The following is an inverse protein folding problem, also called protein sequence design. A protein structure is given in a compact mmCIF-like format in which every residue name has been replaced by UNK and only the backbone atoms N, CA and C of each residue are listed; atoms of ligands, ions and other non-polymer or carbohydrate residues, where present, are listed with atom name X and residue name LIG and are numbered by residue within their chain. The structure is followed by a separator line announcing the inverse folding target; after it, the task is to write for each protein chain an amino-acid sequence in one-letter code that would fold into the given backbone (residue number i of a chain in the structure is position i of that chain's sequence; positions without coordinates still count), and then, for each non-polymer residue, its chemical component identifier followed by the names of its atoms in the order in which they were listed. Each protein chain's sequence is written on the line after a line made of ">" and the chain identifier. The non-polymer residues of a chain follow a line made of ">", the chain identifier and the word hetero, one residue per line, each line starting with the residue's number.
data_IF_438482930517
#
_entry.id   IF_438482930517
#
_cell.length_a   1.000
_cell.length_b   1.000
_cell.length_c   1.000
_cell.angle_alpha   90.00
_cell.angle_beta   90.00
_cell.angle_gamma   90.00
#
_symmetry.space_group_name_H-M   'P 1'
#
loop_
_entity.id
_entity.type
_entity.pdbx_description
1 polymer ?
#
# COMPACT_ATOMS: atom_id res chain seq x y z
N UNK A 1 -16.95 10.59 10.07
CA UNK A 1 -16.71 10.54 8.46
C UNK A 1 -16.41 9.74 7.24
N UNK A 2 -17.10 9.85 6.44
CA UNK A 2 -16.67 8.42 5.25
C UNK A 2 -15.06 8.88 4.72
N UNK A 3 -14.40 7.68 4.78
CA UNK A 3 -13.36 7.16 4.39
C UNK A 3 -12.76 6.36 2.97
N UNK A 4 -13.03 7.24 1.35
CA UNK A 4 -12.85 5.82 1.04
C UNK A 4 -11.24 5.62 0.37
N UNK A 5 -10.72 4.18 0.95
CA UNK A 5 -9.55 3.97 0.45
C UNK A 5 -9.36 3.15 -0.93
N UNK A 6 -8.09 3.49 -1.77
CA UNK A 6 -7.95 3.32 -2.81
C UNK A 6 -6.88 2.30 -2.90
N UNK A 7 -6.99 0.94 -2.79
CA UNK A 7 -5.45 0.04 -2.52
C UNK A 7 -4.78 -0.66 -4.06
N UNK A 8 -3.81 -0.64 -3.77
CA UNK A 8 -3.41 -2.06 -5.16
C UNK A 8 -3.57 -3.19 -4.80
N UNK A 9 -3.35 -3.05 -3.93
CA UNK A 9 -3.90 -5.05 -3.72
C UNK A 9 -4.37 -5.03 -1.72
N UNK A 10 -5.32 -5.91 -1.86
CA UNK A 10 -5.68 -6.22 -0.53
C UNK A 10 -6.60 -8.11 -0.45
N UNK A 11 -7.09 -7.89 0.68
CA UNK A 11 -7.24 -9.66 0.83
C UNK A 11 -8.54 -10.31 -0.29
N UNK A 12 -7.79 -11.74 -0.45
CA UNK A 12 -6.51 -12.49 0.33
C UNK A 12 -5.51 -12.15 -0.18
N UNK A 13 -5.02 -11.29 -1.35
CA UNK A 13 -3.34 -11.37 -1.62
C UNK A 13 -2.69 -10.25 0.00
N UNK A 14 -2.04 -10.75 0.80
CA UNK A 14 -1.19 -10.49 1.82
C UNK A 14 0.37 -10.16 1.61
N UNK A 15 0.48 -8.83 2.03
CA UNK A 15 1.77 -7.40 1.80
C UNK A 15 1.60 -6.17 2.88
N UNK A 16 2.43 -5.39 2.78
CA UNK A 16 2.84 -4.48 3.65
C UNK A 16 1.74 -3.23 3.22
N UNK A 17 1.13 -3.35 2.05
CA UNK A 17 -0.07 -2.22 1.66
C UNK A 17 -1.16 -2.90 2.37
N UNK A 18 -2.03 -4.37 2.74
CA UNK A 18 -3.15 -4.99 2.62
C UNK A 18 -2.90 -4.66 4.45
N UNK A 19 -2.03 -5.02 4.80
CA UNK A 19 -1.43 -4.86 6.24
C UNK A 19 -2.24 -3.49 6.66
N UNK A 20 -1.57 -2.49 6.09
CA UNK A 20 -1.78 -1.33 6.37
C UNK A 20 -2.90 -0.81 6.39
N UNK A 21 -3.71 -1.05 5.22
CA UNK A 21 -5.21 -0.96 5.01
C UNK A 21 -6.06 -1.47 5.87
N UNK A 22 -5.49 -2.66 6.47
CA UNK A 22 -6.96 -3.71 7.12
C UNK A 22 -6.77 -2.51 8.67
N UNK A 23 -5.47 -2.41 9.30
CA UNK A 23 -5.44 -1.19 10.54
C UNK A 23 -5.89 -0.02 10.33
N UNK A 24 -5.79 0.47 8.90
CA UNK A 24 -6.42 1.98 8.72
C UNK A 24 -8.04 1.88 8.92
N UNK A 25 -8.44 0.13 8.34
CA UNK A 25 -10.09 0.15 8.63
C UNK A 25 -10.35 -0.41 9.73
N UNK A 26 -9.74 -0.80 10.54
CA UNK A 26 -9.82 -1.34 12.02
C UNK A 26 -10.54 -0.10 13.04
N UNK A 27 -9.03 1.23 12.78
CA UNK A 27 -9.01 2.56 13.60
C UNK A 27 -10.44 2.94 13.24
N UNK A 28 -10.56 3.38 11.83
CA UNK A 28 -11.74 4.23 11.11
C UNK A 28 -13.37 3.51 11.72
N UNK A 29 -13.58 2.68 11.82
CA UNK A 29 -14.25 1.55 12.66
C UNK A 29 -14.54 1.66 13.69
N UNK A 30 -13.40 1.48 14.62
CA UNK A 30 -13.24 1.92 16.25
C UNK A 30 -13.43 3.66 16.40
N UNK A 31 -13.45 4.43 15.51
CA UNK A 31 -13.84 5.73 15.50
C UNK A 31 -14.97 5.85 14.58
N UNK A 32 -16.02 5.23 14.67
CA UNK A 32 -17.12 6.02 14.30
C UNK A 32 -17.19 6.57 12.98
N UNK A 33 -16.22 5.96 12.34
CA UNK A 33 -16.42 6.49 10.70
C UNK A 33 -16.40 5.10 9.73
N UNK A 34 -17.23 5.44 8.94
CA UNK A 34 -17.31 4.93 7.60
C UNK A 34 -16.13 4.88 6.75
N UNK A 35 -15.94 3.82 6.13
CA UNK A 35 -15.40 2.99 5.33
C UNK A 35 -15.38 2.53 4.11
N UNK A 36 -14.84 2.84 2.76
CA UNK A 36 -15.18 1.77 1.50
C UNK A 36 -13.71 1.66 1.41
N UNK A 37 -13.48 0.09 0.83
CA UNK A 37 -12.44 -0.40 0.23
C UNK A 37 -12.47 -0.21 -1.51
N UNK A 38 -11.78 0.24 -2.01
CA UNK A 38 -11.32 0.08 -3.61
C UNK A 38 -10.28 -0.95 -3.60
N UNK A 39 -10.84 -1.73 -4.00
CA UNK A 39 -9.00 -3.17 -4.44
C UNK A 39 -9.41 -3.76 -5.73
N UNK A 40 -7.75 -4.66 -6.41
CA UNK A 40 -8.72 -5.73 -7.23
C UNK A 40 -9.38 -6.45 -6.82
N UNK A 41 -9.75 -7.29 -7.39
CA UNK A 41 -10.42 -8.92 -7.84
C UNK A 41 -9.05 -9.56 -7.50
N UNK A 42 -9.21 -10.90 -7.57
CA UNK A 42 -8.54 -11.62 -7.97
C UNK A 42 -8.23 -12.03 -9.68
N UNK A 43 -7.64 -12.71 -10.03
CA UNK A 43 -7.42 -12.75 -11.70
C UNK A 43 -8.24 -13.68 -12.18
N UNK A 44 -9.19 -13.44 -13.64
CA UNK A 44 -9.49 -14.41 -14.10
C UNK A 44 -9.43 -15.51 -14.14
N UNK A 45 -10.40 -16.74 -13.35
CA UNK A 45 -9.92 -17.91 -13.73
C UNK A 45 -9.93 -18.64 -11.97
N UNK A 46 -9.36 -17.39 -11.12
CA UNK A 46 -9.50 -17.75 -9.74
C UNK A 46 -10.54 -17.22 -8.74
N UNK A 47 -11.26 -17.93 -7.58
CA UNK A 47 -11.93 -17.85 -7.09
C UNK A 47 -12.05 -16.23 -6.04
N UNK A 48 -13.51 -15.61 -6.61
CA UNK A 48 -13.64 -14.21 -6.56
C UNK A 48 -12.88 -13.99 -4.84
N UNK A 49 -12.37 -12.33 -4.60
CA UNK A 49 -12.34 -12.03 -3.32
C UNK A 49 -13.64 -11.32 -3.09
N UNK A 50 -13.35 -11.76 -1.70
CA UNK A 50 -14.40 -11.18 -0.64
C UNK A 50 -14.95 -9.82 -0.73
N UNK A 51 -16.15 -9.01 -1.11
CA UNK A 51 -17.00 -7.83 -1.07
C UNK A 51 -17.27 -6.91 0.58
N UNK A 52 -16.94 -8.27 1.62
CA UNK A 52 -17.18 -7.25 3.17
C UNK A 52 -15.80 -7.91 3.92
N UNK A 53 -15.40 -6.98 4.39
CA UNK A 53 -13.96 -7.07 5.45
C UNK A 53 -14.45 -6.55 6.60
N UNK A 54 -15.04 -7.39 7.62
CA UNK A 54 -15.10 -6.67 9.50
C UNK A 54 -16.25 -5.73 9.05
N UNK A 55 -17.79 -6.16 7.96
CA UNK A 55 -18.44 -5.21 7.84
C UNK A 55 -18.10 -4.18 6.87
N UNK A 56 -16.90 -3.50 6.04
CA UNK A 56 -16.56 -2.72 6.07
C UNK A 56 -16.65 -3.32 4.17
N UNK A 57 -17.18 -2.70 3.18
CA UNK A 57 -17.91 -2.94 2.02
C UNK A 57 -15.93 -2.63 1.16
N UNK A 58 -15.97 -4.23 0.12
CA UNK A 58 -14.87 -3.77 -0.58
C UNK A 58 -15.73 -4.12 -2.12
N UNK A 59 -15.22 -2.71 -2.62
CA UNK A 59 -15.13 -2.66 -4.21
C UNK A 59 -14.12 -3.19 -4.92
N UNK A 60 -14.36 -4.88 -5.64
CA UNK A 60 -13.35 -5.22 -6.68
C UNK A 60 -13.47 -4.61 -7.77
N UNK A 61 -12.49 -4.25 -8.20
CA UNK A 61 -12.00 -3.68 -9.88
C UNK A 61 -11.98 -4.72 -10.21
N UNK A 62 -11.82 -5.21 -11.85
CA UNK A 62 -11.19 -6.17 -12.76
C UNK A 62 -9.96 -5.92 -12.53
N UNK A 63 -8.94 -7.38 -12.38
CA UNK A 63 -7.45 -7.07 -12.22
C UNK A 63 -6.87 -7.89 -13.21
N UNK A 64 -5.89 -7.16 -13.31
CA UNK A 64 -4.83 -8.80 -14.71
C UNK A 64 -3.33 -8.81 -13.95
N UNK A 65 -2.88 -9.77 -14.52
CA UNK A 65 -1.52 -10.42 -14.40
C UNK A 65 -0.50 -9.33 -15.52
N UNK A 66 0.47 -8.84 -14.64
CA UNK A 66 1.03 -8.68 -15.64
C UNK A 66 2.96 -9.26 -15.28
N UNK A 67 3.30 -10.27 -15.55
CA UNK A 67 4.34 -11.05 -14.78
C UNK A 67 5.41 -10.26 -15.09
N UNK A 68 6.25 -9.59 -15.73
CA UNK A 68 6.93 -8.73 -16.71
C UNK A 68 7.07 -7.38 -15.62
N UNK A 69 6.23 -7.20 -15.14
CA UNK A 69 5.70 -6.27 -14.19
C UNK A 69 5.31 -6.11 -12.87
N UNK A 70 5.45 -6.96 -12.24
CA UNK A 70 5.02 -7.33 -10.78
C UNK A 70 4.11 -8.60 -10.91
N UNK A 71 4.31 -8.88 -9.64
CA UNK A 71 4.25 -10.48 -8.61
C UNK A 71 2.98 -10.38 -8.15
N UNK A 72 1.92 -9.43 -8.57
CA UNK A 72 1.12 -9.28 -8.28
C UNK A 72 -0.18 -8.46 -9.03
N UNK A 73 -1.76 -8.83 -9.08
CA UNK A 73 -2.49 -8.33 -10.23
C UNK A 73 -2.64 -6.69 -9.82
N UNK A 74 -2.74 -6.33 -11.03
CA UNK A 74 -2.85 -4.49 -11.15
C UNK A 74 -4.64 -4.87 -11.45
N UNK A 75 -4.74 -3.81 -10.52
CA UNK A 75 -6.02 -2.78 -10.78
C UNK A 75 -6.63 -2.07 -12.08
N UNK A 76 -7.31 -2.35 -12.93
CA UNK A 76 -7.87 -1.85 -13.90
C UNK A 76 -8.09 -0.18 -13.32
N UNK A 77 -7.57 1.12 -13.87
CA UNK A 77 -8.64 2.30 -13.55
C UNK A 77 -9.39 2.47 -14.72
N UNK A 78 -11.12 1.74 -14.07
CA UNK A 78 -12.15 1.58 -14.92
C UNK A 78 -13.26 3.15 -14.81
N UNK A 79 -13.44 3.60 -15.49
CA UNK A 79 -14.89 4.76 -14.93
C UNK A 79 -15.88 4.38 -13.72
N UNK A 80 -16.04 3.11 -13.47
CA UNK A 80 -16.55 2.68 -12.37
C UNK A 80 -15.93 2.95 -11.17
N UNK A 81 -14.98 3.45 -11.02
CA UNK A 81 -14.47 4.25 -10.10
C UNK A 81 -15.36 5.76 -9.44
N UNK A 82 -15.23 6.15 -10.59
CA UNK A 82 -16.20 7.46 -10.13
C UNK A 82 -17.70 7.59 -9.72
N UNK A 83 -18.19 6.61 -10.18
CA UNK A 83 -19.62 6.22 -9.49
C UNK A 83 -19.64 5.42 -8.70
N UNK A 84 -18.35 4.86 -8.05
CA UNK A 84 -18.03 4.11 -6.94
C UNK A 84 -18.30 5.48 -5.45
N UNK A 85 -17.07 5.95 -6.22
CA UNK A 85 -16.79 7.27 -4.93
C UNK A 85 -18.28 8.16 -5.11
N UNK A 86 -18.83 8.28 -5.96
CA UNK A 86 -19.80 9.31 -5.77
C UNK A 86 -21.10 8.64 -5.41
N UNK A 87 -21.21 7.16 -5.75
CA UNK A 87 -22.34 6.74 -4.69
C UNK A 87 -22.23 6.69 -3.07
N UNK A 88 -20.81 6.63 -3.05
CA UNK A 88 -20.61 6.41 -1.40
C UNK A 88 -20.03 8.05 -1.09
N UNK A 89 -19.98 8.97 -1.71
CA UNK A 89 -19.79 10.10 -1.66
C UNK A 89 -18.38 10.79 -0.53
N UNK A 90 -17.30 9.96 -0.27
CA UNK A 90 -16.52 10.71 0.79
C UNK A 90 -15.87 11.79 0.89
N UNK A 91 -15.92 12.18 2.68
CA UNK A 91 -14.86 13.65 2.78
C UNK A 91 -13.84 13.21 2.26
N UNK A 92 -13.18 12.34 1.87
CA UNK A 92 -11.57 12.25 1.56
C UNK A 92 -11.56 10.87 0.78
N UNK A 93 -10.29 10.93 -0.05
CA UNK A 93 -10.14 10.00 -0.47
C UNK A 93 -8.42 9.44 -0.27
N UNK A 94 -8.09 8.35 0.49
CA UNK A 94 -6.77 7.66 0.86
C UNK A 94 -6.45 6.52 -0.33
N UNK A 95 -5.15 7.12 -1.05
CA UNK A 95 -4.77 6.32 -1.85
C UNK A 95 -3.43 5.29 -1.15
N UNK A 96 -3.34 4.08 -0.68
CA UNK A 96 -2.64 3.15 -0.14
C UNK A 96 -2.19 2.38 -0.97
N UNK A 97 -0.90 2.90 -1.39
CA UNK A 97 0.45 3.05 -2.48
C UNK A 97 -0.09 2.74 -3.88
N UNK A 98 -0.29 4.18 -4.28
CA UNK A 98 -0.69 4.78 -5.46
C UNK A 98 0.13 4.16 -6.64
N UNK A 99 -0.34 3.45 -7.61
CA UNK A 99 0.33 2.92 -9.17
C UNK A 99 -0.66 3.20 -9.64
N UNK A 100 -1.47 2.39 -10.71
CA UNK A 100 -2.44 2.51 -11.92
C UNK A 100 -3.86 2.66 -11.13
N UNK A 101 -4.13 1.85 -10.08
CA UNK A 101 -5.84 1.77 -9.49
C UNK A 101 -6.08 3.31 -8.49
N UNK A 102 -4.76 3.61 -7.76
CA UNK A 102 -4.29 4.87 -7.28
C UNK A 102 -4.75 5.99 -8.47
N UNK A 103 -4.08 6.43 -9.18
CA UNK A 103 -4.63 7.00 -9.96
C UNK A 103 -5.61 7.05 -10.48
N UNK A 104 -6.30 5.78 -10.85
CA UNK A 104 -7.69 6.24 -11.46
C UNK A 104 -8.55 6.69 -9.96
N UNK A 105 -8.63 6.51 -8.94
CA UNK A 105 -8.73 6.94 -7.57
C UNK A 105 -8.83 8.59 -7.66
N UNK A 106 -7.77 8.79 -7.81
CA UNK A 106 -7.26 10.37 -7.77
C UNK A 106 -7.88 11.25 -9.08
N UNK A 107 -7.61 10.54 -9.99
CA UNK A 107 -8.33 10.89 -10.95
C UNK A 107 -9.82 11.22 -11.04
N UNK A 108 -10.53 10.41 -10.20
CA UNK A 108 -11.91 10.31 -9.70
C UNK A 108 -12.42 11.00 -8.76
N UNK A 109 -11.70 11.06 -7.60
CA UNK A 109 -11.98 12.13 -6.89
C UNK A 109 -11.51 13.64 -7.10
N UNK A 110 -10.51 13.92 -7.88
CA UNK A 110 -10.90 15.14 -8.53
C UNK A 110 -11.56 16.21 -9.12
N UNK A 111 -12.33 14.95 -9.70
CA UNK A 111 -13.38 15.06 -10.46
C UNK A 111 -15.11 15.43 -10.08
N UNK A 112 -14.57 14.82 -8.73
CA UNK A 112 -15.71 15.39 -7.57
C UNK A 112 -15.27 16.27 -6.75
N UNK A 113 -14.42 16.86 -6.60
CA UNK A 113 -13.95 18.09 -5.75
C UNK A 113 -13.67 17.02 -4.15
N UNK A 114 -13.36 16.23 -3.83
CA UNK A 114 -13.04 15.24 -2.79
C UNK A 114 -11.58 15.62 -3.00
N UNK A 115 -11.18 15.82 -1.74
CA UNK A 115 -9.32 15.98 -0.82
C UNK A 115 -9.29 14.66 -1.14
N UNK A 116 -7.96 14.33 -1.38
CA UNK A 116 -6.87 12.95 -1.60
C UNK A 116 -5.69 13.16 -0.95
N UNK A 117 -5.46 12.13 -0.06
CA UNK A 117 -4.34 11.35 0.83
C UNK A 117 -3.46 10.67 -0.06
N UNK A 118 -2.50 10.86 -0.37
CA UNK A 118 -1.53 9.53 -1.37
C UNK A 118 -0.47 9.12 -0.37
N UNK A 119 -0.31 7.48 0.01
CA UNK A 119 0.80 7.21 0.71
C UNK A 119 2.09 6.71 -0.40
N UNK A 120 3.50 7.31 0.26
CA UNK A 120 4.35 6.84 -0.60
C UNK A 120 4.61 5.23 0.32
N UNK A 121 4.24 4.32 -0.17
CA UNK A 121 4.37 2.98 0.83
C UNK A 121 5.79 1.98 -0.26
N UNK A 122 6.20 2.17 -1.71
CA UNK A 122 6.84 1.10 -2.32
C UNK A 122 7.90 1.63 -2.86
N UNK A 123 9.28 2.25 -2.48
CA UNK A 123 10.37 3.19 -3.54
C UNK A 123 11.08 2.16 -4.69
N UNK A 124 9.78 2.12 -5.67
CA UNK A 124 9.73 1.37 -6.73
C UNK A 124 10.78 2.06 -7.49
N UNK A 125 11.17 3.64 -7.21
CA UNK A 125 12.26 3.93 -8.27
C UNK A 125 13.67 3.90 -7.25
N UNK A 126 13.64 3.93 -6.01
CA UNK A 126 14.97 3.47 -5.69
C UNK A 126 15.54 1.72 -5.77
N UNK A 127 14.28 1.22 -5.85
CA UNK A 127 14.85 -0.68 -6.22
C UNK A 127 15.40 -0.69 -7.68
N UNK A 128 14.73 0.15 -8.47
CA UNK A 128 14.65 0.29 -9.95
C UNK A 128 16.61 0.68 -10.00
N UNK A 129 16.90 1.96 -9.15
CA UNK A 129 17.93 2.72 -9.21
C UNK A 129 19.20 1.23 -8.77
N UNK A 130 19.25 0.40 -7.69
CA UNK A 130 19.87 0.04 -7.24
C UNK A 130 19.96 -1.67 -8.32
N UNK A 131 19.12 -1.45 -9.03
CA UNK A 131 19.39 -2.79 -9.94
C UNK A 131 19.96 -2.66 -11.20
N UNK A 132 20.24 -1.31 -11.56
CA UNK A 132 21.27 -0.64 -12.48
C UNK A 132 20.11 -0.20 -13.81
N UNK A 133 19.40 -0.23 -13.90
CA UNK A 133 17.89 0.27 -14.35
C UNK A 133 17.60 1.70 -14.25
N UNK A 134 18.30 2.61 -15.21
CA UNK A 134 18.75 3.81 -15.09
C UNK A 134 17.00 4.82 -15.81
N UNK A 135 17.15 4.31 -16.58
CA UNK A 135 16.11 4.78 -17.53
C UNK A 135 14.87 4.78 -16.63
N UNK A 136 14.69 2.84 -16.37
CA UNK A 136 13.15 2.54 -15.97
C UNK A 136 13.22 3.51 -14.44
N UNK A 137 13.98 3.74 -13.66
CA UNK A 137 14.08 4.83 -12.00
C UNK A 137 13.74 5.98 -12.64
N UNK A 138 14.36 6.29 -13.92
CA UNK A 138 13.41 8.02 -14.24
C UNK A 138 12.40 8.19 -14.59
N UNK A 139 11.86 7.19 -14.98
CA UNK A 139 10.52 7.31 -15.34
C UNK A 139 9.76 7.01 -14.14
N UNK A 140 10.36 6.05 -13.29
CA UNK A 140 9.57 5.76 -12.28
C UNK A 140 9.24 7.16 -11.16
N UNK A 141 9.78 7.61 -10.96
CA UNK A 141 10.14 9.28 -10.72
C UNK A 141 9.41 9.56 -11.46
N UNK A 142 9.41 10.26 -12.72
CA UNK A 142 8.25 11.59 -13.27
C UNK A 142 7.27 10.69 -12.56
N UNK A 143 6.38 9.40 -12.92
CA UNK A 143 5.01 8.97 -12.42
C UNK A 143 4.51 9.33 -11.33
N UNK A 144 5.99 8.66 -10.31
CA UNK A 144 5.62 9.56 -8.79
C UNK A 144 5.41 10.88 -8.38
N UNK A 145 5.96 11.63 -9.47
CA UNK A 145 6.25 13.27 -9.42
C UNK A 145 4.81 13.57 -10.03
N UNK A 146 3.63 13.02 -10.97
CA UNK A 146 2.64 13.37 -11.72
C UNK A 146 1.72 12.92 -10.55
N UNK A 147 1.88 12.01 -10.13
CA UNK A 147 0.30 11.82 -9.08
C UNK A 147 0.98 12.20 -7.97
N UNK A 148 1.51 12.13 -6.86
CA UNK A 148 1.90 12.89 -5.75
C UNK A 148 1.69 14.27 -6.27
N UNK A 149 1.94 15.55 -7.30
CA UNK A 149 1.54 16.80 -7.57
C UNK A 149 0.12 17.04 -7.43
N UNK A 150 -0.61 15.78 -7.52
CA UNK A 150 -2.28 16.00 -7.83
C UNK A 150 -2.71 15.90 -6.97
N UNK A 151 -2.06 15.33 -6.10
CA UNK A 151 -2.79 15.03 -4.16
C UNK A 151 -2.79 15.76 -3.29
N UNK A 152 -3.47 16.29 -2.87
CA UNK A 152 -4.29 17.21 -1.28
C UNK A 152 -2.46 17.30 -1.14
N UNK A 153 -2.73 16.36 -0.21
CA UNK A 153 -1.08 15.27 0.59
C UNK A 153 -0.53 14.54 0.35
N UNK A 154 0.74 14.59 0.24
CA UNK A 154 1.62 13.12 0.08
C UNK A 154 2.27 12.55 1.66
N UNK A 155 2.17 11.57 1.91
CA UNK A 155 2.43 10.82 3.39
C UNK A 155 3.58 10.13 3.21
N UNK A 156 4.70 9.93 3.75
CA UNK A 156 6.14 9.57 3.67
C UNK A 156 6.35 8.74 5.13
N UNK A 157 6.96 7.38 5.16
CA UNK A 157 6.49 6.62 6.09
C UNK A 157 8.36 6.87 6.98
N UNK A 158 9.23 7.84 6.46
CA UNK A 158 10.20 8.43 7.33
C UNK A 158 11.24 9.68 6.71
N UNK A 159 11.74 10.03 7.86
CA UNK A 159 12.34 11.54 7.08
C UNK A 159 13.61 11.11 6.09
N UNK A 160 13.82 9.76 5.72
CA UNK A 160 14.34 9.31 5.06
C UNK A 160 14.02 9.60 3.81
N UNK A 161 12.76 8.95 3.54
CA UNK A 161 11.83 9.43 2.30
C UNK A 161 11.26 10.76 2.11
N UNK A 162 11.09 11.34 3.27
CA UNK A 162 10.73 12.65 3.08
C UNK A 162 11.65 13.57 2.49
N UNK A 163 12.90 13.10 2.30
CA UNK A 163 14.11 13.53 1.94
C UNK A 163 13.94 13.64 0.39
N UNK A 164 14.28 12.28 0.54
CA UNK A 164 14.16 11.80 -1.03
C UNK A 164 13.14 11.82 -1.98
N UNK A 165 12.03 11.99 -0.92
CA UNK A 165 10.93 12.70 -1.91
C UNK A 165 10.81 14.34 -2.63
N UNK A 166 11.35 14.91 -1.63
CA UNK A 166 11.77 16.34 -1.91
C UNK A 166 12.67 16.73 -2.83
N UNK A 167 13.96 15.91 -2.22
CA UNK A 167 14.71 15.94 -3.99
C UNK A 167 14.62 15.46 -5.16
N UNK A 168 13.38 15.06 -4.88
CA UNK A 168 12.85 14.46 -6.36
C UNK A 168 11.61 15.21 -6.82
N UNK A 169 11.26 16.50 -6.23
CA UNK A 169 10.73 17.40 -6.38
C UNK A 169 8.74 17.37 -6.27
N UNK A 170 8.82 16.21 -5.48
CA UNK A 170 7.33 16.12 -4.94
C UNK A 170 7.12 17.06 -3.83
N UNK A 171 5.79 17.93 -4.13
CA UNK A 171 5.63 18.75 -3.05
C UNK A 171 4.56 18.06 -1.54
N UNK A 172 4.35 18.94 -0.84
CA UNK A 172 2.99 18.95 0.67
C UNK A 172 3.17 17.29 1.12
N UNK A 173 4.67 17.16 1.26
CA UNK A 173 4.95 16.11 1.87
C UNK A 173 5.19 16.07 3.32
N UNK A 174 4.37 15.09 4.35
CA UNK A 174 4.30 14.99 5.54
C UNK A 174 4.05 13.62 6.18
N UNK A 175 5.19 13.67 7.03
CA UNK A 175 5.51 12.14 7.90
C UNK A 175 4.11 11.88 8.54
N UNK A 176 4.62 10.68 8.38
CA UNK A 176 3.31 9.75 8.94
C UNK A 176 3.94 7.98 9.08
N UNK A 177 4.38 8.49 10.37
CA UNK A 177 5.04 7.03 10.93
C UNK A 177 4.38 5.85 10.57
N UNK A 178 4.96 5.01 10.41
CA UNK A 178 3.95 3.65 10.34
C UNK A 178 3.70 2.53 12.30
N UNK A 179 2.91 2.70 12.42
CA UNK A 179 2.09 2.09 13.53
C UNK A 179 2.89 0.65 13.63
N UNK A 180 3.41 0.01 15.02
CA UNK A 180 3.58 -1.42 15.05
C UNK A 180 2.30 -1.84 15.68
N UNK A 181 1.75 -3.17 15.76
CA UNK A 181 0.83 -3.70 16.18
C UNK A 181 1.25 -3.82 17.66
N UNK A 182 1.48 -3.13 18.63
CA UNK A 182 1.71 -3.22 20.30
C UNK A 182 1.03 -4.07 21.04
N UNK A 183 0.29 -4.65 20.74
CA UNK A 183 -0.10 -5.64 21.34
C UNK A 183 0.46 -7.30 21.22
N UNK A 184 0.58 -7.44 19.66
CA UNK A 184 0.84 -8.80 19.33
C UNK A 184 2.69 -8.13 19.56
N UNK A 185 3.46 -7.01 19.58
CA UNK A 185 4.58 -7.38 19.44
C UNK A 185 5.22 -6.41 20.70
N UNK A 186 4.42 -6.70 21.86
CA UNK A 186 4.36 -5.98 23.22
C UNK A 186 5.89 -6.45 23.65
N UNK A 187 6.65 -5.93 24.06
CA UNK A 187 7.83 -6.79 25.56
C UNK A 187 7.30 -8.11 25.86
N UNK A 188 5.87 -7.66 26.34
CA UNK A 188 5.61 -8.96 27.07
C UNK A 188 4.87 -9.92 26.14
N UNK A 189 4.89 -10.12 25.49
CA UNK A 189 4.48 -11.47 24.24
C UNK A 189 6.02 -11.98 23.74
N UNK A 190 6.70 -11.77 24.95
CA UNK A 190 8.23 -12.48 24.68
C UNK A 190 8.44 -14.12 25.22
N UNK A 191 8.58 -14.76 24.27
CA UNK A 191 8.55 -16.16 25.08
C UNK A 191 9.97 -16.61 25.70
N UNK A 192 10.13 -16.83 26.76
CA UNK A 192 11.65 -17.34 27.57
C UNK A 192 11.94 -18.55 27.21
N UNK A 193 10.91 -19.52 27.25
CA UNK A 193 11.07 -21.00 26.53
C UNK A 193 11.79 -21.02 25.13
N UNK A 194 11.41 -20.10 24.53
CA UNK A 194 11.82 -19.88 22.89
C UNK A 194 13.37 -19.62 22.89
N UNK A 195 13.22 -18.46 23.85
CA UNK A 195 15.03 -17.75 23.89
C UNK A 195 15.81 -18.74 24.53
N UNK A 196 15.50 -19.71 25.54
CA UNK A 196 16.09 -20.63 26.07
C UNK A 196 16.80 -22.30 25.08
N UNK A 197 15.73 -22.30 24.28
CA UNK A 197 15.61 -23.07 23.22
C UNK A 197 16.97 -22.61 22.06
N UNK A 198 16.72 -21.04 21.81
CA UNK A 198 17.79 -20.86 20.76
C UNK A 198 19.01 -20.30 21.06
N UNK A 199 19.06 -19.96 22.68
CA UNK A 199 20.32 -19.83 23.14
C UNK A 199 20.70 -20.29 24.24
N UNK A 200 20.80 -21.29 24.54
CA UNK A 200 20.88 -21.99 25.76
C UNK A 200 22.40 -21.48 26.78
N UNK A 201 23.01 -21.34 26.29
CA UNK A 201 24.49 -20.64 26.67
C UNK A 201 24.13 -18.75 27.04
N UNK A 202 22.87 -18.16 26.80
CA UNK A 202 22.79 -17.21 27.02
C UNK A 202 23.60 -15.97 25.78
N UNK A 203 24.20 -16.74 24.46
CA UNK A 203 24.36 -15.67 23.45
C UNK A 203 23.54 -15.36 22.60
N UNK A 204 23.97 -14.18 22.56
CA UNK A 204 22.98 -13.21 21.58
C UNK A 204 22.55 -13.95 20.29
N UNK A 205 21.47 -13.50 20.29
CA UNK A 205 20.36 -14.26 18.95
C UNK A 205 19.85 -13.05 17.77
N UNK A 206 20.78 -13.50 16.88
CA UNK A 206 20.21 -12.76 15.44
C UNK A 206 19.27 -12.98 14.58
N UNK A 207 18.13 -12.07 14.51
CA UNK A 207 16.76 -12.92 13.75
C UNK A 207 16.67 -12.22 12.43
N UNK A 208 16.88 -12.45 11.50
CA UNK A 208 16.39 -11.71 10.35
C UNK A 208 14.90 -12.09 9.76
N UNK A 209 13.84 -11.10 9.58
CA UNK A 209 12.33 -11.45 8.96
C UNK A 209 12.41 -10.45 7.82
N UNK A 210 12.51 -10.54 6.59
CA UNK A 210 12.00 -10.03 5.36
C UNK A 210 11.60 -11.29 4.26
N UNK A 211 11.49 -10.61 3.46
CA UNK A 211 10.60 -11.40 2.31
C UNK A 211 12.50 -11.66 1.72
N UNK A 212 12.36 -13.16 1.20
CA UNK A 212 13.57 -13.48 0.63
C UNK A 212 13.57 -13.16 -1.27
N UNK A 213 14.40 -12.30 -1.59
CA UNK A 213 14.39 -11.69 -3.07
C UNK A 213 14.47 -13.03 -3.82
N UNK A 214 14.06 -13.75 -4.64
CA UNK A 214 14.60 -14.54 -5.37
C UNK A 214 15.52 -13.94 -6.48
N UNK A 215 16.36 -14.22 -6.62
CA UNK A 215 17.85 -13.93 -7.55
C UNK A 215 17.22 -15.02 -8.57
N UNK A 216 16.93 -14.54 -9.33
CA UNK A 216 16.79 -15.51 -10.81
C UNK A 216 18.68 -15.76 -11.47
N UNK A 217 18.86 -16.35 -10.75
CA UNK A 217 20.32 -17.00 -10.79
C UNK A 217 19.96 -17.81 -12.37
N UNK A 218 19.76 -17.08 -13.58
CA UNK A 218 20.50 -17.84 -14.79
C UNK A 218 21.97 -18.29 -14.61
N UNK A 219 22.40 -19.61 -14.08
CA UNK A 219 23.62 -20.34 -14.70
C UNK A 219 22.62 -21.36 -15.29
N UNK A 220 22.82 -21.74 -16.28
CA UNK A 220 24.06 -22.04 -17.29
C UNK A 220 24.06 -23.41 -17.25
#
# INVERSE_FOLDING_TARGET
>A
MRVAIVAESFLPHVNGVSNSVVRIVEHLRRTSHEALVIAPDTPPGQPRAERVHDGIRVHRVPSRMFPKVTSLPLGLPVPRILRVLRGFDPDVVHLASPAVLGYGGLQAARRLGVPTVAVFQTDVAGFAHSYGLGLASRAAWAWLRHLHRRADRTLAPSTSAMESLAAHGIPRVYHWARGVDVIGLAPSARDQSLRLRWSPHGKPIVGFVGGWPRRSGSTG
#
